data_IF_390687854162
#
_entry.id   IF_390687854162
#
_cell.length_a   1.000
_cell.length_b   1.000
_cell.length_c   1.000
_cell.angle_alpha   90.00
_cell.angle_beta   90.00
_cell.angle_gamma   90.00
#
_symmetry.space_group_name_H-M   'P 1'
#
loop_
_entity.id
_entity.type
_entity.pdbx_description
1 polymer ?
#
# COMPACT_ATOMS: atom_id res chain seq x y z
N UNK A 1 -4.81 43.54 -6.56
CA UNK A 1 -4.35 43.07 -4.89
C UNK A 1 -5.17 41.28 -5.02
N UNK A 2 -5.75 41.32 -5.73
CA UNK A 2 -6.11 39.90 -5.94
C UNK A 2 -5.20 38.92 -6.44
N UNK A 3 -4.27 39.34 -7.32
CA UNK A 3 -3.88 38.40 -7.84
C UNK A 3 -2.90 37.89 -7.53
N UNK A 4 -2.03 38.18 -6.37
CA UNK A 4 -0.82 37.71 -5.81
C UNK A 4 -1.24 36.48 -4.49
N UNK A 5 -2.54 36.47 -4.52
CA UNK A 5 -3.08 35.66 -2.79
C UNK A 5 -3.10 34.64 -3.24
N UNK A 6 -3.67 34.42 -4.93
CA UNK A 6 -4.10 33.44 -5.74
C UNK A 6 -2.86 32.43 -6.05
N UNK A 7 -1.92 33.53 -6.91
CA UNK A 7 -0.43 32.63 -7.09
C UNK A 7 0.13 32.03 -5.98
N UNK A 8 -0.01 32.80 -4.76
CA UNK A 8 0.74 32.20 -3.64
C UNK A 8 -0.37 30.73 -2.74
N UNK A 9 -1.69 31.09 -2.96
CA UNK A 9 -2.28 29.95 -2.46
C UNK A 9 -1.87 28.67 -3.59
N UNK A 10 -1.38 28.89 -4.84
CA UNK A 10 -1.57 27.90 -5.99
C UNK A 10 -0.28 27.02 -5.73
N UNK A 11 0.94 27.96 -5.60
CA UNK A 11 2.12 27.45 -5.06
C UNK A 11 1.24 26.47 -3.74
N UNK A 12 1.59 27.14 -2.53
CA UNK A 12 1.15 26.00 -1.21
C UNK A 12 0.33 24.83 -1.81
N UNK A 13 -0.54 25.00 -2.77
CA UNK A 13 -1.37 23.71 -3.40
C UNK A 13 -0.44 22.87 -3.99
N UNK A 14 0.71 22.86 -5.01
CA UNK A 14 1.18 22.84 -5.70
C UNK A 14 2.63 21.82 -4.67
N UNK A 15 2.78 22.76 -4.09
CA UNK A 15 3.92 21.97 -2.89
C UNK A 15 3.38 21.45 -1.91
N UNK A 16 1.96 21.13 -1.69
CA UNK A 16 1.42 20.11 -0.90
C UNK A 16 1.24 18.65 -1.65
N UNK A 17 1.17 18.93 -2.74
CA UNK A 17 0.76 17.90 -3.89
C UNK A 17 2.04 17.33 -3.61
N UNK A 18 3.08 17.76 -4.35
CA UNK A 18 4.55 17.13 -4.42
C UNK A 18 5.34 16.40 -2.85
N UNK A 19 5.00 16.94 -2.02
CA UNK A 19 4.96 16.31 -0.66
C UNK A 19 4.81 15.45 -0.38
N UNK A 20 3.31 15.63 -0.73
CA UNK A 20 2.14 14.16 -0.52
C UNK A 20 2.77 13.20 -1.65
N UNK A 21 3.16 13.40 -2.78
CA UNK A 21 3.46 12.49 -3.79
C UNK A 21 4.70 11.58 -3.03
N UNK A 22 5.72 12.79 -2.57
CA UNK A 22 6.87 12.02 -2.05
C UNK A 22 6.70 11.52 -0.98
N UNK A 23 5.85 11.42 0.43
CA UNK A 23 5.46 10.59 1.18
C UNK A 23 4.68 9.50 0.98
N UNK A 24 4.43 9.33 -0.12
CA UNK A 24 3.00 8.06 -0.05
C UNK A 24 4.05 7.29 -1.23
N UNK A 25 5.15 7.84 -1.81
CA UNK A 25 5.97 6.82 -2.19
C UNK A 25 7.00 6.45 -1.00
N UNK A 26 7.76 7.24 -0.23
CA UNK A 26 8.05 6.49 0.56
C UNK A 26 8.02 5.89 1.56
N UNK A 27 6.93 5.65 1.84
CA UNK A 27 6.21 5.33 2.94
C UNK A 27 5.17 3.85 2.67
N UNK A 28 5.46 3.52 1.32
CA UNK A 28 4.47 2.77 0.39
C UNK A 28 3.03 2.64 1.19
N UNK A 29 2.74 3.57 0.61
CA UNK A 29 1.31 4.10 1.52
C UNK A 29 0.05 3.28 0.42
N UNK A 30 0.69 2.86 -0.99
CA UNK A 30 -0.52 2.34 -2.06
C UNK A 30 -0.18 0.53 -1.41
N UNK A 31 0.71 0.32 -0.45
CA UNK A 31 0.41 -1.13 -0.18
C UNK A 31 -0.29 -1.32 0.84
N UNK A 32 -1.18 -2.13 1.31
CA UNK A 32 -1.65 -2.90 2.53
C UNK A 32 -1.79 -4.35 2.71
N UNK A 33 -1.26 -4.35 4.06
CA UNK A 33 -1.73 -6.30 4.65
C UNK A 33 -2.55 -6.52 4.93
N UNK A 34 -3.56 -7.34 5.01
CA UNK A 34 -4.25 -7.95 5.89
C UNK A 34 -4.67 -9.11 6.35
N UNK A 35 -4.80 -9.71 7.57
CA UNK A 35 -4.90 -10.78 7.70
C UNK A 35 -6.60 -11.02 7.89
N UNK A 36 -6.82 -11.97 8.01
CA UNK A 36 -8.38 -12.19 8.28
C UNK A 36 -8.55 -12.84 9.90
N UNK A 37 -9.15 -12.10 10.81
CA UNK A 37 -9.33 -12.41 12.05
C UNK A 37 -10.45 -13.11 12.34
N UNK A 38 -10.89 -14.05 12.00
CA UNK A 38 -12.77 -14.39 12.62
C UNK A 38 -13.32 -13.87 11.39
N UNK A 39 -14.28 -12.88 11.41
CA UNK A 39 -15.23 -12.00 10.75
C UNK A 39 -14.70 -10.72 9.80
N UNK A 40 -13.41 -10.10 10.65
CA UNK A 40 -12.65 -9.11 10.56
C UNK A 40 -11.73 -9.34 9.72
N UNK A 41 -11.11 -8.39 8.58
CA UNK A 41 -9.98 -8.32 8.31
C UNK A 41 -9.62 -6.79 9.34
N UNK A 42 -7.91 -7.46 9.84
CA UNK A 42 -7.55 -6.92 10.40
C UNK A 42 -5.99 -5.82 9.59
N UNK A 43 -5.95 -5.17 9.50
CA UNK A 43 -4.94 -3.56 8.70
C UNK A 43 -3.52 -4.12 9.28
N UNK A 44 -2.49 -4.90 9.21
CA UNK A 44 -1.28 -5.14 9.79
C UNK A 44 -0.46 -3.82 10.00
N UNK A 45 -0.46 -2.89 8.63
CA UNK A 45 0.70 -1.78 8.82
C UNK A 45 1.69 -2.39 9.01
N UNK A 46 2.67 -1.69 9.46
CA UNK A 46 3.74 -1.92 10.09
C UNK A 46 4.14 -3.27 10.29
N UNK A 47 2.89 -4.16 10.80
CA UNK A 47 3.51 -4.94 11.53
C UNK A 47 2.96 -6.75 10.55
N UNK A 48 3.21 -6.39 9.33
CA UNK A 48 2.56 -7.38 8.41
C UNK A 48 4.39 -8.03 8.54
N UNK A 49 4.36 -9.69 8.24
CA UNK A 49 5.36 -10.52 8.25
C UNK A 49 6.02 -10.40 7.24
N UNK A 50 5.91 -10.43 6.48
CA UNK A 50 6.52 -9.91 4.73
C UNK A 50 5.97 -8.63 4.57
N UNK A 51 6.96 -7.76 3.25
CA UNK A 51 6.98 -6.91 2.57
C UNK A 51 6.85 -7.46 0.86
N UNK A 52 6.09 -7.11 -0.07
CA UNK A 52 5.61 -7.70 -1.17
C UNK A 52 6.46 -6.46 -1.80
N UNK A 53 7.33 -6.70 -2.89
CA UNK A 53 7.74 -6.02 -4.34
C UNK A 53 7.44 -6.68 -5.58
N UNK A 54 6.76 -5.43 -5.96
CA UNK A 54 6.48 -5.54 -7.80
C UNK A 54 7.00 -4.83 -8.78
N UNK A 55 8.58 -5.43 -9.31
CA UNK A 55 9.87 -4.34 -9.86
C UNK A 55 9.10 -4.00 -11.15
N UNK A 56 8.50 -4.67 -11.77
CA UNK A 56 8.03 -4.12 -13.01
C UNK A 56 6.60 -3.68 -12.94
N UNK A 57 5.43 -3.67 -12.06
CA UNK A 57 4.71 -2.74 -11.42
C UNK A 57 4.71 -1.22 -11.83
N UNK A 58 3.66 -1.09 -12.29
CA UNK A 58 3.09 0.59 -12.96
C UNK A 58 2.76 1.04 -11.50
N UNK A 59 2.95 2.74 -11.45
CA UNK A 59 1.99 3.31 -10.37
C UNK A 59 0.29 2.90 -10.12
N UNK A 60 -0.31 3.02 -11.28
CA UNK A 60 -1.62 3.09 -11.90
C UNK A 60 -2.02 1.61 -11.50
N UNK A 61 -0.95 0.42 -11.58
CA UNK A 61 -1.91 -0.53 -11.24
C UNK A 61 -2.26 -1.25 -9.85
N UNK A 62 -3.72 -1.67 -10.14
CA UNK A 62 -3.47 -2.47 -8.98
C UNK A 62 -3.91 -4.43 -8.66
N UNK A 63 -2.83 -4.18 -7.77
CA UNK A 63 -2.26 -5.82 -7.71
C UNK A 63 -2.94 -6.30 -6.55
N UNK A 64 -3.37 -7.35 -6.51
CA UNK A 64 -3.70 -8.18 -5.28
C UNK A 64 -3.16 -9.87 -5.21
N UNK A 65 -3.09 -10.54 -4.27
CA UNK A 65 -2.39 -11.51 -4.32
C UNK A 65 -2.51 -12.05 -2.70
N UNK A 66 -2.29 -13.21 -2.36
CA UNK A 66 -2.47 -13.34 -0.87
C UNK A 66 -1.32 -14.51 -0.47
N UNK A 67 -0.76 -14.01 0.50
CA UNK A 67 0.98 -14.32 0.73
C UNK A 67 0.78 -15.34 2.34
N UNK A 68 0.90 -16.54 2.22
CA UNK A 68 0.56 -17.12 3.01
C UNK A 68 2.48 -18.16 3.87
N UNK A 69 2.57 -17.25 4.71
CA UNK A 69 3.84 -18.09 5.52
C UNK A 69 3.78 -19.86 5.54
N UNK A 70 4.61 -20.30 5.08
CA UNK A 70 4.62 -22.09 5.53
C UNK A 70 5.66 -22.50 6.28
N UNK A 71 6.84 -21.82 6.54
CA UNK A 71 8.19 -22.14 7.33
C UNK A 71 8.69 -20.92 7.49
N UNK A 72 10.14 -21.20 7.54
CA UNK A 72 11.36 -19.77 8.20
C UNK A 72 11.94 -19.13 6.30
N UNK A 73 11.46 -20.10 5.57
CA UNK A 73 12.10 -20.02 3.93
C UNK A 73 10.78 -19.77 3.28
N UNK A 74 10.01 -20.44 3.39
CA UNK A 74 8.70 -20.72 2.46
C UNK A 74 7.52 -19.94 2.21
N UNK A 75 6.93 -19.24 1.33
CA UNK A 75 5.24 -18.87 1.22
C UNK A 75 5.20 -19.48 0.21
N UNK A 76 3.32 -19.45 0.37
CA UNK A 76 2.51 -19.79 -0.23
C UNK A 76 1.99 -18.80 -0.81
N UNK A 77 2.28 -18.73 -2.79
CA UNK A 77 1.05 -17.46 -3.27
C UNK A 77 0.21 -17.79 -3.67
N UNK A 78 -1.24 -17.15 -3.90
CA UNK A 78 -2.55 -17.58 -4.18
C UNK A 78 -3.46 -16.07 -4.86
N UNK A 79 -4.29 -16.89 -5.13
CA UNK A 79 -5.12 -15.59 -5.46
C UNK A 79 -4.42 -14.54 -6.18
N UNK A 80 -4.14 -14.58 -7.51
CA UNK A 80 -3.54 -13.33 -7.94
C UNK A 80 -4.64 -12.50 -9.06
N UNK A 81 -4.76 -11.41 -9.05
CA UNK A 81 -5.17 -10.38 -9.23
C UNK A 81 -4.23 -8.85 -9.72
N UNK A 82 -4.66 -8.70 -11.43
CA UNK A 82 -3.73 -7.60 -11.49
C UNK A 82 -5.18 -6.98 -12.14
N UNK A 83 -5.10 -5.54 -12.10
CA UNK A 83 -6.16 -4.32 -12.68
C UNK A 83 -5.39 -3.34 -13.19
N UNK A 84 -5.40 -3.23 -14.56
CA UNK A 84 -4.80 -2.14 -15.50
C UNK A 84 -6.30 -1.20 -16.16
N UNK A 85 -6.64 -0.12 -16.09
CA UNK A 85 -7.40 0.41 -16.50
C UNK A 85 -8.95 -0.35 -16.43
N UNK A 86 -9.56 -0.67 -17.74
CA UNK A 86 -10.76 -1.54 -17.95
C UNK A 86 -10.58 -3.59 -17.95
N UNK A 87 -8.81 -3.86 -17.75
CA UNK A 87 -9.00 -4.85 -17.91
C UNK A 87 -8.44 -5.45 -16.56
N UNK A 88 -8.60 -6.75 -16.31
CA UNK A 88 -8.54 -7.59 -14.87
C UNK A 88 -7.89 -8.81 -14.87
N UNK A 89 -7.16 -8.99 -14.49
CA UNK A 89 -6.30 -10.74 -14.90
C UNK A 89 -6.38 -11.30 -13.81
N UNK A 90 -6.98 -12.25 -13.13
CA UNK A 90 -6.94 -13.16 -12.52
C UNK A 90 -6.49 -14.79 -12.49
N UNK A 91 -6.28 -15.51 -11.68
CA UNK A 91 -5.15 -16.89 -11.66
C UNK A 91 -5.42 -17.27 -10.26
N UNK A 92 -5.91 -18.33 -10.13
CA UNK A 92 -6.17 -19.36 -8.91
C UNK A 92 -5.13 -20.47 -9.20
N UNK A 93 -3.56 -19.85 -9.86
CA UNK A 93 -2.63 -20.72 -9.26
C UNK A 93 -2.06 -20.50 -7.99
N UNK A 94 -1.18 -21.63 -7.16
CA UNK A 94 -0.51 -21.97 -6.18
C UNK A 94 0.26 -21.79 -6.11
N UNK A 95 1.59 -21.36 -5.81
CA UNK A 95 2.90 -21.28 -6.28
C UNK A 95 3.28 -21.65 -4.85
N UNK A 96 4.60 -22.06 -4.40
CA UNK A 96 5.46 -22.60 -3.11
C UNK A 96 6.46 -21.77 -3.52
N UNK A 97 6.89 -20.97 -2.74
CA UNK A 97 8.39 -20.02 -3.21
C UNK A 97 9.28 -19.59 -2.21
N UNK A 98 10.42 -19.31 -2.51
CA UNK A 98 11.71 -19.04 -1.49
C UNK A 98 11.39 -17.19 -1.50
N UNK A 99 11.75 -17.24 0.04
CA UNK A 99 11.78 -15.60 0.31
C UNK A 99 12.95 -15.42 0.35
N UNK A 100 13.21 -13.87 -0.53
CA UNK A 100 13.91 -13.07 -0.63
C UNK A 100 14.26 -13.42 -2.28
N UNK A 101 13.56 -14.41 -2.59
CA UNK A 101 13.84 -14.51 -4.46
C UNK A 101 13.34 -13.84 -5.47
N UNK A 102 13.23 -13.42 -6.49
CA UNK A 102 12.80 -13.05 -7.50
C UNK A 102 12.01 -13.87 -8.72
N UNK A 103 10.69 -13.76 -8.29
CA UNK A 103 9.84 -15.27 -8.77
C UNK A 103 8.45 -14.83 -9.72
N UNK A 104 8.68 -15.42 -10.88
CA UNK A 104 8.35 -14.92 -11.57
C UNK A 104 6.32 -15.62 -11.85
N UNK A 105 5.71 -14.76 -11.58
CA UNK A 105 3.88 -15.02 -11.44
C UNK A 105 3.10 -14.36 -12.36
N UNK A 106 2.14 -15.32 -12.14
CA UNK A 106 0.89 -14.97 -13.76
C UNK A 106 0.64 -13.34 -13.47
N UNK A 107 0.79 -12.75 -12.49
CA UNK A 107 1.17 -11.24 -12.54
C UNK A 107 2.15 -10.03 -12.34
N UNK A 108 3.00 -10.72 -13.16
CA UNK A 108 4.49 -10.46 -13.21
C UNK A 108 5.21 -10.56 -12.02
N UNK A 109 6.98 -10.25 -12.27
CA UNK A 109 7.81 -10.81 -11.10
C UNK A 109 7.79 -10.15 -9.64
N UNK A 110 7.74 -11.06 -8.58
CA UNK A 110 7.58 -10.73 -7.10
C UNK A 110 8.71 -10.93 -6.55
N UNK A 111 8.88 -10.01 -5.62
CA UNK A 111 9.80 -10.00 -4.37
C UNK A 111 8.83 -10.12 -3.32
N UNK A 112 9.50 -11.16 -2.38
CA UNK A 112 8.73 -11.32 -1.20
C UNK A 112 9.82 -11.58 -0.16
N UNK A 113 10.00 -10.21 0.95
CA UNK A 113 11.10 -10.29 1.95
C UNK A 113 10.28 -10.15 3.51
N UNK A 114 11.02 -11.11 3.95
CA UNK A 114 10.54 -11.18 5.27
C UNK A 114 10.99 -10.27 6.06
N UNK A 115 10.00 -9.54 7.18
CA UNK A 115 10.20 -8.57 8.38
C UNK A 115 10.53 -9.34 9.40
N UNK A 116 10.55 -8.52 10.67
CA UNK A 116 10.97 -8.72 12.02
C UNK A 116 9.71 -9.71 12.77
N UNK A 117 8.69 -9.34 12.22
CA UNK A 117 7.38 -9.92 12.28
C UNK A 117 7.18 -11.24 11.76
N UNK A 118 8.17 -11.74 10.86
CA UNK A 118 8.09 -13.07 10.24
C UNK A 118 8.19 -14.18 11.12
N UNK A 119 7.49 -14.74 11.79
CA UNK A 119 7.77 -15.97 12.74
C UNK A 119 6.37 -17.25 12.72
N UNK A 120 6.49 -18.23 13.51
CA UNK A 120 5.51 -19.29 13.50
C UNK A 120 4.02 -19.13 13.71
N UNK A 121 3.96 -17.81 14.29
CA UNK A 121 2.52 -17.52 14.87
C UNK A 121 1.72 -17.24 13.72
N UNK A 122 2.62 -16.95 12.49
CA UNK A 122 1.98 -16.70 10.72
C UNK A 122 1.51 -17.64 9.77
N UNK A 123 2.80 -18.79 10.12
CA UNK A 123 2.29 -19.98 9.87
C UNK A 123 1.00 -20.40 9.40
N UNK A 124 0.70 -20.43 8.00
CA UNK A 124 -0.68 -21.35 7.87
C UNK A 124 -1.48 -19.70 7.51
N UNK A 125 -1.24 -19.07 7.73
CA UNK A 125 -2.29 -17.87 7.75
C UNK A 125 -2.05 -16.67 6.91
N UNK A 126 -3.19 -16.86 5.68
CA UNK A 126 -3.25 -16.15 4.44
C UNK A 126 -3.32 -14.61 4.97
N UNK A 127 -2.57 -13.81 4.64
CA UNK A 127 -2.22 -12.62 4.07
C UNK A 127 -2.33 -12.28 3.19
N UNK A 128 -3.55 -11.27 2.84
CA UNK A 128 -3.96 -10.44 1.58
C UNK A 128 -3.18 -9.22 1.47
N UNK A 129 -2.50 -8.93 0.33
CA UNK A 129 -1.75 -8.16 -0.29
C UNK A 129 -2.29 -7.40 -1.12
N UNK A 130 -2.05 -6.12 -0.99
CA UNK A 130 -2.92 -5.27 -2.10
C UNK A 130 -1.90 -4.02 -2.60
N UNK A 131 -1.56 -4.20 -3.90
CA UNK A 131 -1.13 -2.35 -4.29
C UNK A 131 -2.33 -1.62 -4.79
N UNK A 132 -2.31 -0.73 -4.44
CA UNK A 132 -3.49 0.28 -5.07
C UNK A 132 -2.77 1.30 -5.94
N UNK A 133 -3.64 1.72 -6.37
CA UNK A 133 -3.29 3.49 -7.68
C UNK A 133 -2.84 4.07 -6.56
N UNK A 134 -1.41 4.22 -6.80
CA UNK A 134 -0.72 5.33 -6.51
C UNK A 134 -1.34 6.86 -6.38
N UNK A 135 -1.96 7.38 -7.31
CA UNK A 135 -2.49 8.38 -7.66
C UNK A 135 -3.65 8.41 -7.17
N UNK A 136 -4.58 7.33 -6.70
CA UNK A 136 -5.93 7.52 -5.83
C UNK A 136 -5.55 7.61 -4.56
N UNK A 137 -4.52 7.02 -4.02
CA UNK A 137 -4.16 6.88 -2.70
C UNK A 137 -3.67 8.50 -2.62
N UNK A 138 -2.90 9.81 -3.13
CA UNK A 138 -2.73 10.48 -3.05
C UNK A 138 -3.59 11.58 -3.15
N UNK A 139 -4.67 10.96 -4.12
CA UNK A 139 -5.80 11.90 -4.21
C UNK A 139 -6.62 11.78 -3.04
N UNK A 140 -6.64 10.80 -2.50
CA UNK A 140 -7.28 10.54 -0.73
C UNK A 140 -6.94 11.13 0.25
N UNK A 141 -5.42 11.15 0.00
CA UNK A 141 -4.65 12.25 1.09
C UNK A 141 -5.44 14.05 1.13
N UNK A 142 -5.29 13.84 0.02
CA UNK A 142 -5.11 15.31 -0.66
C UNK A 142 -6.79 15.74 -0.26
N UNK A 143 -7.48 15.01 -0.81
CA UNK A 143 -9.35 15.12 -0.03
C UNK A 143 -9.56 15.80 1.55
N UNK A 144 -8.73 14.71 2.22
CA UNK A 144 -8.90 15.00 3.26
C UNK A 144 -8.10 16.07 4.14
N UNK A 145 -6.86 16.17 3.49
CA UNK A 145 -6.20 17.59 3.50
C UNK A 145 -7.08 18.84 3.41
N UNK A 146 -7.78 19.08 2.43
CA UNK A 146 -8.51 20.30 1.95
C UNK A 146 -9.73 20.10 2.62
N UNK A 147 -10.58 19.38 3.13
CA UNK A 147 -11.40 19.53 4.34
C UNK A 147 -10.98 19.60 5.68
N UNK A 148 -9.70 19.52 5.77
CA UNK A 148 -9.31 19.77 7.47
C UNK A 148 -9.00 21.11 7.05
N UNK A 149 -8.30 21.47 6.05
CA UNK A 149 -7.94 23.35 5.88
C UNK A 149 -9.24 23.85 6.13
N UNK A 150 -10.39 23.67 5.59
CA UNK A 150 -11.60 24.20 5.36
C UNK A 150 -12.27 24.22 6.66
N UNK A 151 -12.14 23.38 7.72
CA UNK A 151 -12.80 23.19 9.37
C UNK A 151 -11.77 24.54 10.11
N UNK A 152 -10.61 24.51 9.36
CA UNK A 152 -10.09 25.83 10.26
C UNK A 152 -9.17 25.42 11.79
N UNK A 153 -9.84 23.75 12.15
CA UNK A 153 -8.79 23.10 13.19
C UNK A 153 -8.00 22.45 13.33
N UNK A 154 -7.27 21.82 12.19
CA UNK A 154 -6.16 21.30 12.07
C UNK A 154 -5.20 21.69 11.44
N UNK A 155 -3.50 21.56 11.55
CA UNK A 155 -2.30 22.17 11.20
C UNK A 155 -2.36 20.66 10.03
N UNK A 156 -1.59 20.81 9.12
CA UNK A 156 -1.18 19.78 8.14
C UNK A 156 -0.72 18.56 8.74
N UNK A 157 0.38 19.12 9.50
CA UNK A 157 1.03 17.98 10.96
C UNK A 157 0.57 16.95 11.15
N UNK A 158 -0.73 17.59 11.73
CA UNK A 158 -1.46 16.67 12.82
C UNK A 158 -2.21 15.94 11.71
N UNK A 159 -2.60 16.15 10.50
CA UNK A 159 -3.26 15.11 10.03
C UNK A 159 -2.41 13.88 9.34
N UNK A 160 -1.42 14.41 8.74
CA UNK A 160 -0.16 13.47 8.32
C UNK A 160 -0.03 12.51 9.61
N UNK A 161 0.33 13.00 11.26
CA UNK A 161 0.51 12.40 12.22
C UNK A 161 -0.51 11.46 12.66
N UNK A 162 -1.96 11.73 12.47
CA UNK A 162 -3.18 10.58 13.00
C UNK A 162 -3.14 10.00 12.27
N UNK A 163 -3.00 9.81 10.77
CA UNK A 163 -2.74 8.47 9.44
C UNK A 163 -1.73 7.40 9.90
N UNK A 164 -0.84 8.40 10.72
CA UNK A 164 0.63 7.69 10.75
C UNK A 164 0.65 6.67 12.61
N UNK A 165 0.24 7.39 13.25
CA UNK A 165 -0.29 7.28 14.52
C UNK A 165 -1.37 5.67 14.64
N UNK A 166 -2.36 5.95 13.69
CA UNK A 166 -3.11 4.76 13.69
C UNK A 166 -2.26 3.08 12.55
N UNK A 167 -1.27 3.72 12.55
CA UNK A 167 -0.58 2.41 11.77
C UNK A 167 0.04 1.92 13.13
N UNK A 168 0.11 1.97 14.48
CA UNK A 168 0.89 1.53 15.56
C UNK A 168 -0.17 0.29 16.35
#
# INVERSE_FOLDING_TARGET
FGGKRNVDNEVLVFQSRHLMEEVARRLHLDMSYKVKNGLRNDELYTHAPVTVSFPEAEERQVIKVVVTPVDSATVRLSNFSLAVGEGEIHSEEVLDVNLNDTVSTPIGPMIITPTLYYTDVFYGKPVSVVKSNLESVIEGYRTRLKVSLASKTATIINLVLDDVSTAR
#
